data_IF_664543097126
#
_entry.id   IF_664543097126
#
_cell.length_a   1.000
_cell.length_b   1.000
_cell.length_c   1.000
_cell.angle_alpha   90.00
_cell.angle_beta   90.00
_cell.angle_gamma   90.00
#
_symmetry.space_group_name_H-M   'P 1'
#
loop_
_entity.id
_entity.type
_entity.pdbx_description
1 polymer ?
#
# COMPACT_ATOMS: atom_id res chain seq x y z
N UNK A 1 -6.74 22.09 13.19
CA UNK A 1 -7.00 20.47 13.60
C UNK A 1 -5.65 19.78 13.83
N UNK A 2 -6.09 19.73 15.39
CA UNK A 2 -5.57 19.25 16.85
C UNK A 2 -4.41 17.69 16.00
N UNK A 3 -3.22 17.54 16.55
CA UNK A 3 -2.79 16.61 16.05
C UNK A 3 -3.08 15.21 17.39
N UNK A 4 -3.94 15.82 18.22
CA UNK A 4 -3.61 15.27 19.16
C UNK A 4 -5.12 13.50 18.97
N UNK A 5 -6.06 13.82 18.03
CA UNK A 5 -6.83 13.35 17.56
C UNK A 5 -6.94 11.71 16.71
N UNK A 6 -5.37 11.46 16.11
CA UNK A 6 -5.12 10.37 15.22
C UNK A 6 -3.94 9.41 16.14
N UNK A 7 -4.45 8.17 16.46
CA UNK A 7 -3.80 7.61 17.36
C UNK A 7 -2.56 6.61 16.34
N UNK A 8 -2.46 6.73 15.12
CA UNK A 8 -1.64 5.77 13.95
C UNK A 8 -1.18 7.18 13.27
N UNK A 9 -0.05 6.54 12.79
CA UNK A 9 0.81 7.49 11.77
C UNK A 9 0.99 6.28 10.71
N UNK A 10 1.32 6.73 9.18
CA UNK A 10 1.72 6.05 8.22
C UNK A 10 2.63 6.95 7.07
N UNK A 11 3.54 6.64 6.32
CA UNK A 11 3.88 7.12 5.20
C UNK A 11 3.52 7.04 4.15
N UNK A 12 3.52 7.82 3.52
CA UNK A 12 3.22 7.67 1.78
C UNK A 12 4.57 7.17 0.97
N UNK A 13 3.89 6.25 0.11
CA UNK A 13 4.99 5.60 -0.66
C UNK A 13 5.21 6.75 -1.80
N UNK A 14 6.92 6.97 -1.79
CA UNK A 14 7.30 8.27 -2.95
C UNK A 14 6.52 7.81 -4.43
N UNK A 15 6.98 6.21 -5.10
CA UNK A 15 6.54 6.38 -6.50
C UNK A 15 5.10 6.67 -6.74
N UNK A 16 4.26 6.61 -5.95
CA UNK A 16 2.91 6.70 -5.58
C UNK A 16 1.82 7.91 -5.33
N UNK A 17 3.34 8.98 -4.39
CA UNK A 17 2.33 10.00 -4.39
C UNK A 17 2.39 11.26 -5.57
N UNK A 18 0.86 12.06 -5.06
CA UNK A 18 0.30 12.39 -6.06
C UNK A 18 -0.27 11.85 -7.59
N UNK A 19 0.01 10.62 -7.44
CA UNK A 19 -0.68 9.54 -8.40
C UNK A 19 -1.81 9.60 -8.38
N UNK A 20 -3.08 9.20 -9.54
CA UNK A 20 -3.99 8.77 -9.20
C UNK A 20 -4.82 7.48 -8.59
N UNK A 21 -5.17 7.08 -7.17
CA UNK A 21 -5.26 6.13 -6.92
C UNK A 21 -5.39 4.69 -7.82
N UNK A 22 -6.15 5.10 -9.11
CA UNK A 22 -6.33 3.64 -10.07
C UNK A 22 -5.02 3.38 -10.24
N UNK A 23 -4.05 4.11 -10.41
CA UNK A 23 -2.36 3.20 -10.72
C UNK A 23 -1.84 3.06 -9.13
N UNK A 24 -2.46 2.60 -8.13
CA UNK A 24 -1.70 2.31 -6.95
C UNK A 24 -1.57 0.96 -6.98
N UNK A 25 -0.54 0.18 -6.50
CA UNK A 25 -0.70 -1.14 -6.58
C UNK A 25 -1.26 -1.94 -5.64
N UNK A 26 -2.59 -1.55 -4.90
CA UNK A 26 -2.91 -2.10 -4.09
C UNK A 26 -3.46 -3.60 -4.47
N UNK A 27 -3.84 -4.16 -3.78
CA UNK A 27 -4.44 -5.49 -4.09
C UNK A 27 -5.55 -5.69 -4.59
N UNK A 28 -5.53 -5.91 -5.59
CA UNK A 28 -7.06 -6.20 -6.56
C UNK A 28 -8.17 -7.51 -6.97
N UNK A 29 -7.38 -8.25 -5.99
CA UNK A 29 -7.82 -9.47 -6.92
C UNK A 29 -8.97 -10.55 -6.18
N UNK A 30 -9.24 -9.71 -5.05
CA UNK A 30 -10.79 -9.65 -4.74
C UNK A 30 -11.29 -11.19 -3.82
N UNK A 31 -9.42 -11.66 -3.41
CA UNK A 31 -10.01 -12.91 -2.99
C UNK A 31 -8.94 -12.80 -1.32
N UNK A 32 -7.93 -11.40 -1.42
CA UNK A 32 -7.72 -11.24 0.15
C UNK A 32 -8.34 -10.21 0.45
N UNK A 33 -8.11 -10.42 2.12
CA UNK A 33 -8.73 -9.30 3.01
C UNK A 33 -8.06 -8.01 3.11
N UNK A 34 -6.99 -7.88 1.94
CA UNK A 34 -6.13 -6.48 1.77
C UNK A 34 -6.91 -5.90 0.60
N UNK A 35 -7.57 -6.62 -0.38
CA UNK A 35 -8.26 -5.97 -1.65
C UNK A 35 -9.24 -5.01 -1.32
N UNK A 36 -8.82 -3.90 -2.43
CA UNK A 36 -9.24 -2.21 -2.55
C UNK A 36 -10.13 -2.11 -3.63
N UNK A 37 -11.02 -2.06 -4.13
CA UNK A 37 -11.26 -1.99 -5.52
C UNK A 37 -10.83 -0.52 -5.96
N UNK A 38 -11.21 -0.92 -7.32
CA UNK A 38 -10.55 0.92 -8.30
C UNK A 38 -11.28 1.94 -7.81
N UNK A 39 -12.28 1.54 -7.30
CA UNK A 39 -13.07 2.92 -6.85
C UNK A 39 -12.79 3.37 -5.98
N UNK A 40 -12.00 2.86 -5.01
CA UNK A 40 -11.79 2.70 -3.55
C UNK A 40 -10.24 3.51 -3.36
N UNK A 41 -10.41 3.81 -2.34
CA UNK A 41 -8.60 4.36 -1.92
C UNK A 41 -7.96 5.85 -2.30
N UNK A 42 -7.17 6.04 -1.40
CA UNK A 42 -7.04 7.49 -1.53
C UNK A 42 -5.23 7.56 -1.37
N UNK A 43 -4.59 7.19 -0.89
CA UNK A 43 -3.31 7.38 -0.59
C UNK A 43 -2.66 5.77 -0.26
N UNK A 44 -1.48 5.75 -1.09
CA UNK A 44 -0.46 4.46 -0.78
C UNK A 44 0.68 4.64 -0.14
N UNK A 45 0.60 3.66 1.15
CA UNK A 45 1.30 3.73 2.44
C UNK A 45 2.68 2.51 2.30
N UNK A 46 3.79 3.14 2.74
CA UNK A 46 4.66 1.60 2.26
C UNK A 46 4.99 0.97 4.00
N UNK A 47 4.92 -0.28 3.64
CA UNK A 47 4.76 -0.88 4.73
C UNK A 47 5.87 -0.58 5.74
N UNK A 48 7.19 0.25 5.44
CA UNK A 48 8.64 0.09 6.05
C UNK A 48 8.26 1.25 7.24
N UNK A 49 7.42 2.40 7.27
CA UNK A 49 7.14 3.04 8.30
C UNK A 49 5.94 2.85 8.77
N UNK A 50 5.18 2.64 9.89
CA UNK A 50 4.06 3.33 10.39
C UNK A 50 4.50 3.15 12.18
N UNK A 51 3.07 4.06 12.90
CA UNK A 51 3.17 4.24 14.23
C UNK A 51 2.30 4.71 14.83
N UNK A 52 2.77 4.75 16.27
CA UNK A 52 1.36 5.43 16.57
C UNK A 52 1.67 5.40 18.66
N UNK A 53 0.22 5.66 19.00
CA UNK A 53 0.57 5.62 20.34
C UNK A 53 0.53 3.60 20.22
N UNK A 54 1.16 3.05 21.95
CA UNK A 54 1.54 2.19 21.96
C UNK A 54 0.07 1.15 21.87
N UNK A 55 -0.65 1.56 22.27
CA UNK A 55 -1.89 1.23 22.45
C UNK A 55 -2.46 0.87 21.55
N UNK A 56 -2.97 1.95 20.31
CA UNK A 56 -3.28 1.98 19.44
C UNK A 56 -2.90 1.48 18.05
N UNK A 57 -0.95 0.88 17.87
CA UNK A 57 0.06 0.07 17.07
C UNK A 57 -0.32 -1.34 17.82
N UNK A 58 -0.32 -1.42 19.10
CA UNK A 58 -0.79 -3.09 19.14
C UNK A 58 -1.86 -3.41 18.82
N UNK A 59 -3.25 -2.26 18.87
CA UNK A 59 -4.58 -2.54 18.29
C UNK A 59 -4.27 -3.05 16.75
N UNK A 60 -2.86 -1.91 16.04
CA UNK A 60 -2.76 -2.18 14.64
C UNK A 60 -2.96 -3.47 14.36
N UNK A 61 -1.58 -3.94 14.53
CA UNK A 61 -0.49 -4.99 14.74
C UNK A 61 -1.52 -6.44 14.63
N UNK A 62 -2.55 -6.67 15.78
CA UNK A 62 -3.35 -7.49 16.13
C UNK A 62 -4.36 -7.43 14.93
N UNK A 63 -5.04 -6.40 14.79
CA UNK A 63 -6.00 -6.45 13.11
C UNK A 63 -5.41 -7.18 11.96
N UNK A 64 -3.63 -6.00 11.94
CA UNK A 64 -3.38 -6.76 10.47
C UNK A 64 -2.79 -8.30 10.48
N UNK A 65 -2.50 -8.77 11.61
CA UNK A 65 -2.33 -9.87 11.90
C UNK A 65 -3.51 -11.16 11.75
N UNK A 66 -4.67 -10.52 12.17
CA UNK A 66 -5.47 -11.69 11.82
C UNK A 66 -6.22 -11.94 10.47
N UNK A 67 -6.38 -10.52 9.67
CA UNK A 67 -6.41 -10.39 8.09
C UNK A 67 -5.42 -11.34 8.09
N UNK A 68 -4.29 -11.31 8.37
CA UNK A 68 -3.69 -11.78 7.33
C UNK A 68 -3.56 -13.82 7.93
N UNK A 69 -3.98 -14.40 8.57
CA UNK A 69 -3.79 -15.30 9.38
C UNK A 69 -5.70 -15.53 8.28
N UNK A 70 -6.29 -15.06 8.17
CA UNK A 70 -7.56 -14.95 7.65
C UNK A 70 -7.43 -15.60 6.06
N UNK A 71 -6.66 -14.73 5.47
CA UNK A 71 -6.20 -14.93 4.20
C UNK A 71 -5.66 -16.44 4.25
N UNK A 72 -4.65 -16.74 4.74
CA UNK A 72 -3.53 -17.77 4.79
C UNK A 72 -4.76 -19.42 5.15
N UNK A 73 -5.60 -19.21 6.17
CA UNK A 73 -6.67 -20.33 5.98
C UNK A 73 -7.46 -20.29 4.90
N UNK A 74 -7.22 -19.30 4.05
CA UNK A 74 -7.66 -19.68 2.51
C UNK A 74 -6.82 -19.71 1.74
N UNK A 75 -5.68 -19.93 1.93
CA UNK A 75 -4.61 -19.89 1.38
C UNK A 75 -4.38 -19.56 -0.09
N UNK A 76 -4.61 -17.64 0.63
CA UNK A 76 -4.09 -16.35 -0.56
C UNK A 76 -3.56 -15.53 0.28
N UNK A 77 -2.49 -15.01 -0.39
CA UNK A 77 -1.17 -14.29 -0.07
C UNK A 77 -1.40 -12.80 -0.80
N UNK A 78 -1.59 -12.00 0.01
CA UNK A 78 -2.15 -10.90 -0.20
C UNK A 78 -1.07 -10.26 -1.41
N UNK A 79 -0.83 -9.40 -2.30
CA UNK A 79 0.30 -9.22 -3.48
C UNK A 79 1.78 -8.51 -2.58
N UNK A 80 1.19 -7.98 -1.53
CA UNK A 80 2.67 -6.85 -0.50
C UNK A 80 2.48 -7.36 0.56
N UNK A 81 2.02 -8.86 1.25
CA UNK A 81 1.79 -9.03 2.39
C UNK A 81 1.37 -8.29 3.30
N UNK A 82 1.90 -7.70 3.98
CA UNK A 82 1.37 -7.21 5.18
C UNK A 82 1.57 -5.57 5.22
N UNK A 83 2.01 -4.71 3.63
CA UNK A 83 1.78 -3.35 3.19
C UNK A 83 0.50 -3.31 2.63
N UNK A 84 0.22 -4.51 1.75
CA UNK A 84 -1.19 -4.92 1.50
C UNK A 84 -2.56 -4.54 2.32
N UNK A 85 -2.13 -5.30 3.54
CA UNK A 85 -3.06 -4.92 4.75
C UNK A 85 -3.14 -4.02 5.73
N UNK A 86 -2.05 -2.88 5.55
CA UNK A 86 -2.24 -1.76 6.42
C UNK A 86 -2.69 -0.70 5.25
N UNK A 87 -2.20 -1.10 3.89
CA UNK A 87 -2.79 0.08 2.66
C UNK A 87 -4.37 -0.33 3.13
N UNK A 88 -5.29 -1.31 2.98
CA UNK A 88 -6.60 -1.62 3.22
C UNK A 88 -6.92 -1.24 4.54
N UNK A 89 -6.25 -1.31 5.43
CA UNK A 89 -6.57 -0.40 7.03
C UNK A 89 -7.23 1.41 6.90
N UNK A 90 -5.85 1.75 6.44
CA UNK A 90 -5.34 3.11 5.64
C UNK A 90 -6.72 3.27 4.91
N UNK A 91 -7.68 2.75 3.80
CA UNK A 91 -8.60 2.76 3.38
C UNK A 91 -9.60 2.82 3.82
N UNK A 92 -10.21 2.01 4.56
CA UNK A 92 -11.12 1.86 5.57
C UNK A 92 -11.59 2.55 6.94
N UNK A 93 -10.22 3.13 7.46
CA UNK A 93 -10.42 3.88 8.65
C UNK A 93 -9.43 4.99 8.41
N UNK A 94 -9.63 6.09 7.08
CA UNK A 94 -8.91 7.57 6.99
C UNK A 94 -8.43 8.52 7.88
N UNK A 95 -9.77 8.74 9.09
CA UNK A 95 -9.62 9.32 10.06
C UNK A 95 -8.89 8.63 10.96
N UNK A 96 -8.28 7.35 11.37
CA UNK A 96 -7.41 7.24 12.32
C UNK A 96 -5.84 7.45 12.05
N UNK A 97 -5.66 7.56 10.46
CA UNK A 97 -4.47 7.79 10.38
C UNK A 97 -3.81 8.95 10.30
N UNK A 98 -2.81 10.00 10.70
CA UNK A 98 -1.87 10.76 10.26
C UNK A 98 -1.06 10.27 9.51
N UNK A 99 -1.40 10.91 7.62
CA UNK A 99 -0.73 10.36 6.92
C UNK A 99 0.38 11.22 6.51
N UNK A 100 1.68 10.73 6.60
CA UNK A 100 3.14 11.75 6.30
C UNK A 100 3.43 11.53 4.64
N UNK A 101 4.22 12.90 4.69
CA UNK A 101 4.35 12.92 2.83
C UNK A 101 5.86 12.08 2.94
N UNK A 102 6.08 11.71 1.85
CA UNK A 102 7.24 10.51 1.68
C UNK A 102 8.74 10.74 2.30
N UNK A 103 8.64 12.10 2.40
CA UNK A 103 10.33 12.39 3.00
C UNK A 103 10.77 11.40 4.28
N UNK A 104 9.84 11.50 5.12
CA UNK A 104 9.86 10.54 5.95
C UNK A 104 10.36 8.86 5.70
N UNK A 105 9.95 8.46 4.37
CA UNK A 105 10.27 7.61 3.76
C UNK A 105 10.95 7.28 2.51
N UNK A 106 12.29 7.78 2.59
CA UNK A 106 12.68 7.75 0.65
C UNK A 106 13.82 7.23 0.81
N UNK A 107 13.77 5.97 -0.50
CA UNK A 107 14.16 5.00 -0.66
C UNK A 107 15.99 5.69 -0.91
N UNK A 108 16.62 4.99 -0.50
CA UNK A 108 18.37 5.26 -0.83
C UNK A 108 18.51 5.55 -2.47
N UNK A 109 17.93 4.92 -3.31
CA UNK A 109 18.56 5.45 -4.86
C UNK A 109 17.56 6.49 -5.23
N UNK A 110 16.57 6.92 -4.55
CA UNK A 110 16.08 8.45 -4.83
C UNK A 110 16.83 9.36 -5.51
N UNK A 111 16.63 9.97 -6.29
CA UNK A 111 17.58 11.10 -6.93
C UNK A 111 17.56 12.27 -6.35
N UNK A 112 19.01 12.83 -6.01
CA UNK A 112 19.15 14.21 -5.84
C UNK A 112 18.46 15.02 -6.19
N UNK A 113 17.85 15.93 -5.35
CA UNK A 113 16.18 17.30 -5.18
C UNK A 113 15.49 17.00 -4.31
N UNK A 114 14.89 15.43 -4.00
CA UNK A 114 14.02 15.80 -3.00
C UNK A 114 14.26 15.95 -1.42
N UNK A 115 14.33 16.41 -0.30
CA UNK A 115 14.29 16.83 0.84
C UNK A 115 13.99 15.57 1.26
N UNK A 116 15.16 14.69 1.99
CA UNK A 116 14.45 13.31 2.67
C UNK A 116 14.73 13.81 4.35
N UNK A 117 13.70 13.49 4.78
CA UNK A 117 14.10 13.49 6.72
C UNK A 117 14.69 11.68 7.22
N UNK A 118 14.37 11.17 6.41
CA UNK A 118 14.43 9.42 6.92
C UNK A 118 14.77 8.70 5.48
N UNK A 119 16.05 8.44 5.07
CA UNK A 119 16.59 7.76 3.94
C UNK A 119 16.71 6.09 4.37
N UNK A 120 15.90 5.38 3.75
CA UNK A 120 15.90 3.81 4.34
C UNK A 120 17.08 3.23 3.33
N UNK A 121 18.13 2.83 4.19
CA UNK A 121 19.14 2.10 3.64
C UNK A 121 19.19 0.65 3.52
N UNK A 122 18.29 0.29 2.51
CA UNK A 122 18.53 -1.34 2.68
C UNK A 122 19.75 -2.16 2.16
N UNK A 123 20.54 -1.16 1.23
CA UNK A 123 21.64 -2.16 0.67
C UNK A 123 22.57 -2.14 1.89
N UNK A 124 23.00 -1.43 3.05
CA UNK A 124 23.19 -1.45 4.06
C UNK A 124 23.50 -2.65 4.83
N UNK A 125 22.36 -3.43 5.10
CA UNK A 125 21.50 -3.93 6.14
C UNK A 125 21.83 -5.36 5.28
N UNK A 126 21.09 -6.00 3.83
CA UNK A 126 20.99 -6.53 3.12
C UNK A 126 21.43 -6.88 2.02
N UNK A 127 21.73 -7.88 1.22
CA UNK A 127 21.61 -7.97 -0.73
C UNK A 127 20.37 -8.04 -1.10
N UNK A 128 19.91 -6.97 -1.10
CA UNK A 128 18.50 -7.34 -1.57
C UNK A 128 17.84 -7.87 -3.09
N UNK A 129 19.48 -8.13 -3.78
CA UNK A 129 19.48 -8.82 -5.21
C UNK A 129 18.86 -10.38 -4.51
N UNK A 130 19.54 -10.68 -3.87
CA UNK A 130 19.71 -12.00 -2.99
C UNK A 130 18.06 -12.85 -2.30
N UNK A 131 17.59 -11.81 -2.21
CA UNK A 131 16.05 -12.01 -1.37
C UNK A 131 15.31 -11.76 -2.59
N UNK A 132 15.48 -10.94 -3.06
CA UNK A 132 14.09 -11.23 -4.05
C UNK A 132 14.59 -11.55 -5.45
N UNK A 133 15.12 -11.62 -5.69
CA UNK A 133 16.03 -12.61 -6.87
C UNK A 133 16.57 -11.49 -8.22
N UNK A 134 17.02 -12.41 -9.16
CA UNK A 134 17.44 -11.13 -10.34
C UNK A 134 16.43 -11.12 -10.95
N UNK A 135 15.40 -9.58 -11.56
CA UNK A 135 14.44 -9.40 -12.36
C UNK A 135 14.63 -10.48 -13.70
N UNK A 136 14.01 -11.04 -14.02
CA UNK A 136 13.87 -11.42 -15.46
C UNK A 136 13.57 -10.74 -16.47
N UNK A 137 14.53 -10.73 -17.51
CA UNK A 137 14.49 -10.31 -18.80
C UNK A 137 13.06 -10.69 -20.05
N UNK A 138 12.43 -8.97 -20.06
CA UNK A 138 10.91 -8.96 -20.58
C UNK A 138 11.62 -8.90 -22.46
N UNK A 139 10.47 -9.55 -23.12
CA UNK A 139 10.63 -10.07 -24.72
C UNK A 139 9.75 -8.45 -24.75
N UNK A 140 9.84 -7.71 -26.58
CA UNK A 140 8.59 -6.85 -26.54
C UNK A 140 7.61 -6.82 -26.54
N UNK A 141 7.12 -7.76 -26.42
CA UNK A 141 5.56 -8.05 -26.51
C UNK A 141 5.32 -8.11 -25.03
N UNK A 142 6.11 -8.91 -24.07
CA UNK A 142 5.49 -8.61 -22.64
C UNK A 142 5.72 -7.29 -22.18
N UNK A 143 6.82 -6.37 -22.52
CA UNK A 143 6.27 -5.18 -22.27
C UNK A 143 5.40 -3.78 -22.44
N UNK A 144 4.92 -4.62 -23.88
CA UNK A 144 4.05 -3.61 -24.45
C UNK A 144 2.58 -3.89 -23.58
N UNK A 145 2.36 -5.46 -23.81
CA UNK A 145 1.39 -5.69 -23.00
C UNK A 145 1.59 -5.47 -21.27
N UNK A 146 2.36 -5.18 -20.50
CA UNK A 146 2.55 -4.44 -19.55
C UNK A 146 2.26 -2.81 -19.15
N UNK A 147 2.84 -2.32 -20.44
CA UNK A 147 2.42 -1.07 -20.40
C UNK A 147 1.00 -0.55 -20.54
N UNK A 148 0.51 -1.49 -21.34
CA UNK A 148 -0.99 -1.91 -21.19
C UNK A 148 -1.76 -2.08 -20.37
N UNK A 149 -1.66 -3.00 -19.66
CA UNK A 149 -2.29 -3.22 -18.18
C UNK A 149 -1.69 -2.24 -17.12
N UNK A 150 -0.87 -1.88 -17.40
CA UNK A 150 -0.76 -0.69 -16.02
C UNK A 150 -1.11 0.76 -16.51
N UNK A 151 -1.52 1.03 -17.62
CA UNK A 151 -2.12 2.47 -17.98
C UNK A 151 -3.24 2.64 -18.33
N UNK A 152 -3.85 1.24 -19.21
CA UNK A 152 -5.29 1.25 -20.10
C UNK A 152 -6.42 -0.06 -18.98
N UNK A 153 -5.83 -0.71 -18.08
CA UNK A 153 -6.87 -1.63 -17.68
C UNK A 153 -7.44 -1.16 -16.58
N UNK A 154 -6.96 -0.17 -15.45
CA UNK A 154 -6.71 0.48 -14.42
C UNK A 154 -8.20 1.39 -14.62
N UNK A 155 -8.28 1.85 -15.85
CA UNK A 155 -9.44 2.66 -16.17
C UNK A 155 -10.40 1.61 -16.36
N UNK A 156 -10.53 0.58 -17.20
CA UNK A 156 -11.68 -0.22 -17.90
C UNK A 156 -12.66 -0.44 -15.66
N UNK A 157 -11.37 -1.42 -15.25
CA UNK A 157 -11.39 -1.93 -13.89
C UNK A 157 -12.46 -1.02 -13.53
N UNK A 158 -12.14 0.72 -13.00
CA UNK A 158 -13.12 1.66 -11.96
C UNK A 158 -14.25 1.77 -12.79
N UNK A 159 -14.25 1.54 -13.82
CA UNK A 159 -15.98 1.47 -14.27
C UNK A 159 -16.86 0.39 -14.14
N UNK A 160 -15.95 -0.57 -14.32
CA UNK A 160 -16.73 -2.25 -13.88
C UNK A 160 -16.97 -1.78 -12.09
N UNK A 161 -16.09 -1.19 -11.49
CA UNK A 161 -16.11 -1.22 -9.58
C UNK A 161 -17.18 -0.59 -9.24
N UNK A 162 -17.31 1.23 -10.26
CA UNK A 162 -18.21 2.44 -10.24
C UNK A 162 -19.84 1.73 -10.43
N UNK A 163 -19.77 0.96 -11.87
CA UNK A 163 -20.94 0.47 -12.26
C UNK A 163 -21.52 -0.81 -11.38
N UNK A 164 -20.91 -1.61 -10.79
CA UNK A 164 -21.15 -2.77 -9.82
C UNK A 164 -21.65 -2.13 -8.15
N UNK A 165 -21.08 -0.28 -7.99
CA UNK A 165 -21.31 -0.53 -6.79
C UNK A 165 -20.53 -0.50 -5.66
N UNK A 166 -19.24 -1.01 -6.18
CA UNK A 166 -18.51 -1.66 -5.40
C UNK A 166 -17.46 -0.45 -4.43
N UNK A 167 -17.58 -0.75 -3.18
CA UNK A 167 -17.23 0.18 -2.06
C UNK A 167 -16.37 -0.34 -0.81
N UNK A 168 -15.97 -0.18 0.02
CA UNK A 168 -15.44 0.00 1.14
C UNK A 168 -16.33 0.06 2.19
N UNK A 169 -17.04 -0.75 3.21
CA UNK A 169 -17.53 -0.11 4.04
C UNK A 169 -16.19 0.24 4.98
N UNK A 170 -16.94 1.32 5.63
CA UNK A 170 -15.21 2.05 6.83
C UNK A 170 -16.14 1.48 8.35
N UNK A 171 -15.02 1.31 8.48
CA UNK A 171 -15.20 0.24 10.21
C UNK A 171 -14.84 2.22 10.92
N UNK A 172 -15.61 2.29 12.01
CA UNK A 172 -15.35 3.41 13.27
C UNK A 172 -14.50 3.09 14.03
N UNK A 173 -14.10 1.08 14.72
CA UNK A 173 -14.30 0.81 15.48
C UNK A 173 -13.43 0.03 15.52
N UNK A 174 -11.72 0.57 15.38
CA UNK A 174 -10.31 0.11 15.38
C UNK A 174 -10.29 0.33 17.50
#
# INVERSE_FOLDING_TARGET
MCIRDRSLTAVCHLPYYGKNPIFHPYDRSGKSRASIPYSCGQYYVAGGLSGGTAAAYLALCRELKKRTDEDLQNNVIARFHDESQLNRLVAETPGKFRILPPDYCTPEETPTGHEAILVLQKSRCINVESVKGAAKPQNFVQRKWEAFRLNWLPYLWLARDTLLRRRIDFKNDL
#
